data_IF_232249016704
#
_entry.id   IF_232249016704
#
_cell.length_a   1.000
_cell.length_b   1.000
_cell.length_c   1.000
_cell.angle_alpha   90.00
_cell.angle_beta   90.00
_cell.angle_gamma   90.00
#
_symmetry.space_group_name_H-M   'P 1'
#
loop_
_entity.id
_entity.type
_entity.pdbx_description
1 polymer ?
#
# COMPACT_ATOMS: atom_id res chain seq x y z
N UNK A 1 12.99 -39.00 -27.80
CA UNK A 1 13.36 -37.90 -26.34
C UNK A 1 13.51 -36.84 -26.69
N UNK A 2 14.49 -36.27 -28.12
CA UNK A 2 14.37 -34.56 -28.06
C UNK A 2 13.01 -33.95 -28.38
N UNK A 3 11.95 -34.07 -28.93
CA UNK A 3 10.90 -33.51 -29.19
C UNK A 3 10.32 -33.35 -28.21
N UNK A 4 10.49 -33.32 -26.86
CA UNK A 4 9.50 -32.69 -25.35
C UNK A 4 10.69 -31.32 -25.41
N UNK A 5 11.84 -30.87 -25.51
CA UNK A 5 12.45 -30.01 -25.54
C UNK A 5 12.31 -28.97 -26.41
N UNK A 6 12.28 -29.39 -27.51
CA UNK A 6 11.83 -28.60 -28.76
C UNK A 6 10.45 -28.17 -28.77
N UNK A 7 8.96 -28.68 -28.05
CA UNK A 7 7.96 -28.17 -27.69
C UNK A 7 8.19 -27.19 -26.56
N UNK A 8 8.89 -27.10 -25.54
CA UNK A 8 9.14 -26.44 -24.54
C UNK A 8 9.77 -24.95 -24.97
N UNK A 9 10.69 -25.08 -25.72
CA UNK A 9 11.16 -23.87 -25.99
C UNK A 9 10.81 -23.22 -27.48
N UNK A 10 9.81 -23.81 -28.39
CA UNK A 10 9.35 -23.26 -29.06
C UNK A 10 7.95 -22.51 -28.30
N UNK A 11 7.48 -23.22 -27.14
CA UNK A 11 6.23 -22.67 -26.28
C UNK A 11 6.52 -21.41 -25.07
N UNK A 12 7.78 -21.61 -24.78
CA UNK A 12 8.98 -20.65 -24.20
C UNK A 12 9.04 -19.16 -24.96
N UNK A 13 9.45 -19.48 -26.82
CA UNK A 13 10.00 -18.57 -27.85
C UNK A 13 8.02 -17.80 -28.08
N UNK A 14 7.39 -18.55 -28.11
CA UNK A 14 5.76 -17.75 -27.85
C UNK A 14 5.34 -16.88 -27.04
N UNK A 15 5.84 -17.26 -25.80
CA UNK A 15 5.74 -16.66 -24.18
C UNK A 15 6.51 -15.24 -24.64
N UNK A 16 8.35 -15.28 -24.92
CA UNK A 16 8.81 -14.11 -25.00
C UNK A 16 8.20 -13.34 -26.28
N UNK A 17 7.38 -13.96 -27.23
CA UNK A 17 6.77 -12.74 -28.29
C UNK A 17 5.33 -12.62 -27.77
N UNK A 18 4.74 -12.91 -27.11
CA UNK A 18 3.45 -12.46 -26.79
C UNK A 18 3.12 -12.55 -24.62
N UNK A 19 3.61 -11.45 -24.81
CA UNK A 19 3.85 -11.24 -23.02
C UNK A 19 2.75 -10.94 -22.22
N UNK A 20 1.43 -10.90 -23.08
CA UNK A 20 0.46 -10.26 -22.63
C UNK A 20 -0.40 -11.36 -22.32
N UNK A 21 -0.55 -12.30 -22.83
CA UNK A 21 -1.21 -14.05 -22.82
C UNK A 21 -0.68 -14.05 -21.71
N UNK A 22 -0.11 -14.02 -20.78
CA UNK A 22 0.34 -14.77 -19.81
C UNK A 22 0.63 -16.25 -19.12
N UNK A 23 0.75 -17.01 -18.80
CA UNK A 23 1.02 -18.23 -18.00
C UNK A 23 1.36 -18.67 -16.49
N UNK A 24 1.24 -19.56 -16.50
CA UNK A 24 0.89 -20.27 -14.70
C UNK A 24 1.64 -19.31 -13.64
N UNK A 25 2.87 -18.98 -14.23
CA UNK A 25 3.75 -18.71 -13.53
C UNK A 25 3.98 -16.86 -13.25
N UNK A 26 3.25 -16.64 -14.20
CA UNK A 26 2.97 -14.65 -14.27
C UNK A 26 2.42 -14.20 -13.03
N UNK A 27 2.97 -13.36 -12.52
CA UNK A 27 2.84 -12.96 -11.23
C UNK A 27 1.93 -11.68 -11.36
N UNK A 28 1.21 -11.41 -10.16
CA UNK A 28 0.27 -10.20 -10.08
C UNK A 28 0.61 -9.14 -10.63
N UNK A 29 1.59 -8.50 -10.26
CA UNK A 29 2.87 -7.50 -10.77
C UNK A 29 3.06 -7.46 -12.78
N UNK A 30 3.37 -8.59 -13.24
CA UNK A 30 3.24 -8.65 -14.32
C UNK A 30 2.33 -8.44 -15.13
N UNK A 31 0.81 -9.35 -14.67
CA UNK A 31 -0.31 -9.40 -15.43
C UNK A 31 -0.75 -7.53 -15.24
N UNK A 32 -0.80 -7.07 -14.47
CA UNK A 32 -1.33 -5.69 -13.83
C UNK A 32 -0.37 -4.46 -14.80
N UNK A 33 0.70 -4.53 -14.89
CA UNK A 33 1.59 -4.10 -15.68
C UNK A 33 1.25 -4.38 -17.28
N UNK A 34 1.18 -5.35 -17.84
CA UNK A 34 0.41 -5.27 -19.19
C UNK A 34 -0.96 -4.63 -19.15
N UNK A 35 -1.61 -5.19 -18.33
CA UNK A 35 -3.26 -4.59 -18.17
C UNK A 35 -3.20 -2.87 -18.70
N UNK A 36 -2.16 -2.24 -17.56
CA UNK A 36 -2.11 -0.94 -18.10
C UNK A 36 -1.06 -0.30 -18.87
N UNK A 37 -0.55 -0.99 -19.50
CA UNK A 37 0.41 -0.94 -20.94
C UNK A 37 -0.67 -1.21 -22.06
N UNK A 38 -1.83 -2.01 -22.42
CA UNK A 38 -2.92 -2.49 -23.15
C UNK A 38 -3.06 -1.33 -23.14
N UNK A 39 -3.90 -0.91 -21.96
CA UNK A 39 -4.59 0.15 -21.89
C UNK A 39 -4.25 1.78 -22.40
N UNK A 40 -3.13 2.28 -22.23
CA UNK A 40 -2.30 3.11 -22.21
C UNK A 40 -2.03 3.22 -23.63
N UNK A 41 -1.86 1.79 -24.36
CA UNK A 41 -1.72 1.96 -25.92
C UNK A 41 -3.07 2.18 -26.75
N UNK A 42 -4.15 1.31 -26.07
CA UNK A 42 -5.84 2.27 -27.18
C UNK A 42 -5.45 3.09 -26.39
N UNK A 43 -5.40 3.70 -25.43
CA UNK A 43 -5.50 5.40 -25.38
C UNK A 43 -4.87 6.33 -26.38
N UNK A 44 -3.48 6.05 -27.13
CA UNK A 44 -2.80 6.63 -27.82
C UNK A 44 -2.53 6.14 -29.35
N UNK A 45 -3.28 4.99 -29.62
CA UNK A 45 -3.88 4.40 -30.77
C UNK A 45 -4.85 4.98 -31.23
N UNK A 46 -6.10 5.50 -30.83
CA UNK A 46 -7.05 5.74 -30.82
C UNK A 46 -7.04 7.16 -30.56
N UNK A 47 -7.32 8.07 -31.30
CA UNK A 47 -7.56 9.49 -31.89
C UNK A 47 -8.77 10.60 -30.87
N UNK A 48 -9.82 9.77 -30.72
CA UNK A 48 -10.61 10.35 -30.15
C UNK A 48 -10.92 10.24 -28.40
N UNK A 49 -9.98 8.99 -27.37
CA UNK A 49 -9.59 8.55 -26.60
C UNK A 49 -8.45 10.06 -25.96
N UNK A 50 -7.58 9.97 -26.46
CA UNK A 50 -5.98 10.85 -26.91
C UNK A 50 -6.77 11.88 -26.55
N UNK A 51 -7.70 12.77 -27.12
CA UNK A 51 -8.34 13.82 -27.45
C UNK A 51 -9.61 14.38 -26.41
N UNK A 52 -9.97 13.32 -26.15
CA UNK A 52 -11.14 13.49 -24.66
C UNK A 52 -10.42 13.63 -23.58
N UNK A 53 -8.78 12.47 -22.89
CA UNK A 53 -7.93 12.71 -21.99
C UNK A 53 -7.43 14.66 -22.14
N UNK A 54 -7.13 14.16 -23.28
CA UNK A 54 -6.33 15.65 -23.64
C UNK A 54 -7.77 17.19 -22.94
N UNK A 55 -9.10 16.95 -23.61
CA UNK A 55 -9.69 18.21 -22.72
C UNK A 55 -9.67 17.88 -21.64
N UNK A 56 -9.88 16.58 -20.79
CA UNK A 56 -10.21 16.66 -19.07
C UNK A 56 -8.87 17.09 -18.60
N UNK A 57 -7.95 16.63 -19.24
CA UNK A 57 -6.50 17.60 -18.63
C UNK A 57 -6.48 18.66 -19.14
N UNK A 58 -6.69 19.32 -19.47
CA UNK A 58 -6.81 20.89 -20.42
C UNK A 58 -5.32 20.83 -20.58
N UNK A 59 -4.49 19.96 -21.02
CA UNK A 59 -2.84 19.65 -21.71
C UNK A 59 -3.35 19.29 -23.14
N UNK A 60 -1.68 19.58 -23.46
CA UNK A 60 -1.81 19.56 -25.16
C UNK A 60 -1.25 17.97 -25.53
N UNK A 61 -2.24 17.23 -26.70
CA UNK A 61 -2.44 16.32 -27.41
C UNK A 61 -1.05 15.79 -27.28
N UNK A 62 0.17 16.38 -27.82
CA UNK A 62 1.58 16.00 -27.33
C UNK A 62 2.28 15.67 -26.07
N UNK A 63 1.48 16.63 -25.20
CA UNK A 63 1.96 16.31 -23.68
C UNK A 63 1.52 15.27 -23.25
N UNK A 64 -0.21 14.86 -23.31
CA UNK A 64 -0.58 13.87 -22.46
C UNK A 64 0.07 12.40 -23.19
N UNK A 65 -0.10 12.45 -24.51
CA UNK A 65 1.31 10.80 -25.74
C UNK A 65 2.51 10.96 -24.58
N UNK A 66 3.01 12.03 -24.55
CA UNK A 66 4.31 11.93 -23.76
C UNK A 66 4.37 11.28 -22.35
N UNK A 67 3.39 11.89 -21.66
CA UNK A 67 3.01 11.67 -20.14
C UNK A 67 2.51 10.25 -20.38
N UNK A 68 1.51 9.83 -21.37
CA UNK A 68 1.10 8.26 -21.25
C UNK A 68 2.34 7.41 -21.48
N UNK A 69 2.81 7.53 -22.53
CA UNK A 69 4.43 6.94 -22.89
C UNK A 69 5.52 7.14 -21.51
N UNK A 70 5.41 7.50 -21.31
CA UNK A 70 6.41 7.81 -19.40
C UNK A 70 5.72 7.31 -18.75
N UNK A 71 4.08 6.42 -18.41
CA UNK A 71 3.73 5.87 -17.28
C UNK A 71 3.37 4.73 -18.07
N UNK A 72 3.73 4.13 -19.21
CA UNK A 72 4.17 2.45 -19.48
C UNK A 72 4.85 2.23 -19.12
N UNK A 73 6.01 2.87 -18.76
CA UNK A 73 7.73 2.16 -18.73
C UNK A 73 7.30 1.32 -17.09
N UNK A 74 6.72 2.04 -16.43
CA UNK A 74 6.07 1.64 -15.00
C UNK A 74 4.87 2.02 -14.33
N UNK A 75 3.90 1.00 -15.24
CA UNK A 75 2.41 1.88 -14.47
C UNK A 75 2.39 1.59 -12.92
N UNK A 76 2.63 0.60 -12.70
CA UNK A 76 2.42 -0.57 -11.30
C UNK A 76 3.70 0.02 -10.15
N UNK A 77 4.03 0.87 -10.01
CA UNK A 77 5.49 1.20 -9.66
C UNK A 77 6.61 0.03 -9.56
N UNK A 78 7.84 0.04 -8.67
CA UNK A 78 8.80 -0.92 -8.99
C UNK A 78 7.85 -2.75 -8.44
N UNK A 79 8.55 -3.67 -9.21
CA UNK A 79 8.01 -4.82 -8.62
C UNK A 79 8.69 -5.66 -7.34
N UNK A 80 7.57 -5.97 -6.65
CA UNK A 80 7.71 -6.53 -5.55
C UNK A 80 9.22 -7.75 -5.97
N UNK A 81 9.71 -7.49 -4.60
CA UNK A 81 10.83 -8.26 -4.92
C UNK A 81 10.45 -9.57 -4.43
N UNK A 82 10.91 -10.66 -5.26
CA UNK A 82 10.24 -12.47 -5.13
C UNK A 82 10.49 -12.95 -3.80
N UNK A 83 10.11 -12.42 -2.52
CA UNK A 83 10.75 -13.28 -1.42
C UNK A 83 10.63 -14.87 -1.61
N UNK A 84 11.99 -15.09 -1.10
CA UNK A 84 12.33 -16.72 -1.36
C UNK A 84 11.49 -17.05 -0.48
N UNK A 85 10.67 -18.44 -0.92
CA UNK A 85 9.83 -19.27 0.20
C UNK A 85 10.00 -19.40 1.62
N UNK A 86 11.59 -19.74 1.72
CA UNK A 86 12.28 -19.89 2.79
C UNK A 86 11.57 -18.56 3.98
N UNK A 87 11.79 -17.82 3.43
CA UNK A 87 11.04 -15.86 4.27
C UNK A 87 10.29 -16.11 4.81
N UNK A 88 9.29 -16.49 3.99
CA UNK A 88 7.57 -16.55 4.50
C UNK A 88 7.60 -17.47 6.23
N UNK A 89 8.48 -18.61 6.27
CA UNK A 89 8.66 -19.35 6.98
C UNK A 89 9.29 -19.21 8.25
N UNK A 90 10.32 -18.34 8.25
CA UNK A 90 11.24 -17.08 9.00
C UNK A 90 10.01 -15.99 9.77
N UNK A 91 9.48 -15.57 8.74
CA UNK A 91 8.62 -14.02 9.29
C UNK A 91 7.25 -14.95 9.58
N UNK A 92 6.82 -15.93 9.52
CA UNK A 92 5.65 -16.75 10.61
C UNK A 92 5.94 -17.38 11.64
N UNK A 93 7.37 -17.50 11.69
CA UNK A 93 8.05 -17.93 13.01
C UNK A 93 8.24 -16.53 14.52
N UNK A 94 8.79 -15.67 13.04
CA UNK A 94 9.27 -14.13 14.38
C UNK A 94 7.80 -13.10 14.51
N UNK A 95 6.72 -13.32 14.40
CA UNK A 95 5.26 -13.17 14.36
C UNK A 95 4.83 -13.61 15.59
N UNK A 96 5.32 -14.60 15.82
CA UNK A 96 5.27 -15.59 17.34
C UNK A 96 5.74 -15.01 18.30
N UNK A 97 6.53 -14.38 18.43
CA UNK A 97 7.82 -14.27 19.62
C UNK A 97 7.61 -12.80 19.69
N UNK A 98 7.31 -11.96 19.13
CA UNK A 98 7.35 -10.25 19.42
C UNK A 98 6.83 -9.43 19.78
N UNK A 99 6.34 -9.44 21.06
CA UNK A 99 5.79 -8.14 21.87
C UNK A 99 5.64 -7.68 23.26
N UNK A 100 7.60 -6.96 23.04
CA UNK A 100 7.96 -6.50 24.15
C UNK A 100 7.98 -5.08 24.42
N UNK A 101 8.20 -4.96 25.74
CA UNK A 101 8.11 -3.34 26.14
C UNK A 101 9.41 -2.74 26.14
N UNK A 102 9.09 -1.44 25.00
CA UNK A 102 10.62 -0.70 25.24
C UNK A 102 10.52 0.25 26.35
N UNK A 103 11.58 -0.20 27.69
CA UNK A 103 11.91 0.68 28.29
C UNK A 103 13.86 0.89 28.01
N UNK A 104 14.20 1.93 27.95
CA UNK A 104 15.32 2.36 26.94
C UNK A 104 16.25 2.68 27.68
N UNK A 105 17.54 2.56 27.67
CA UNK A 105 18.51 3.65 27.96
C UNK A 105 19.86 3.05 26.55
N UNK A 106 20.68 3.97 26.35
CA UNK A 106 21.74 4.06 25.45
C UNK A 106 22.76 3.77 25.08
N UNK A 107 23.63 3.94 23.85
CA UNK A 107 25.28 3.50 23.58
C UNK A 107 25.46 2.60 22.69
N UNK A 108 25.99 2.42 21.68
CA UNK A 108 27.44 3.12 21.55
C UNK A 108 27.32 3.24 19.79
N UNK A 109 28.19 4.40 19.11
CA UNK A 109 28.20 4.85 17.62
C UNK A 109 29.64 3.98 17.07
N UNK A 110 29.38 3.37 15.94
CA UNK A 110 30.83 4.18 15.18
C UNK A 110 31.04 3.82 13.98
N UNK A 111 30.81 4.48 12.78
CA UNK A 111 31.80 4.82 11.46
C UNK A 111 31.79 3.54 10.74
N UNK A 112 31.77 4.07 9.05
CA UNK A 112 32.38 4.92 8.21
C UNK A 112 32.43 4.20 6.87
N UNK A 113 32.32 5.10 6.21
CA UNK A 113 32.39 6.10 5.10
C UNK A 113 31.57 6.40 4.06
N UNK A 114 31.39 7.78 3.29
CA UNK A 114 31.37 8.94 2.45
C UNK A 114 31.40 8.57 1.46
N UNK A 115 31.27 10.39 0.47
CA UNK A 115 31.08 10.88 -0.65
C UNK A 115 30.11 10.83 -1.39
N UNK A 116 28.95 11.93 -1.40
CA UNK A 116 29.59 13.53 -1.92
C UNK A 116 29.60 13.59 -3.25
N UNK A 117 28.70 14.33 -3.74
CA UNK A 117 27.50 15.77 -4.29
C UNK A 117 26.96 15.69 -4.95
N UNK A 118 25.77 16.57 -5.18
CA UNK A 118 25.39 17.43 -6.04
C UNK A 118 24.03 18.22 -5.64
N UNK A 119 24.23 19.34 -5.43
CA UNK A 119 22.56 20.29 -5.52
C UNK A 119 22.42 21.11 -6.40
N UNK A 120 21.03 21.34 -6.38
CA UNK A 120 20.69 22.44 -5.66
C UNK A 120 18.99 22.61 -5.94
N UNK A 121 18.38 23.57 -5.78
CA UNK A 121 17.11 22.92 -4.63
C UNK A 121 15.53 24.05 -5.65
N UNK A 122 14.34 23.05 -5.16
CA UNK A 122 13.15 24.09 -4.53
C UNK A 122 12.33 22.99 -3.80
N UNK A 123 11.52 24.20 -3.02
CA UNK A 123 9.96 23.96 -2.66
C UNK A 123 9.98 22.68 -1.75
N UNK A 124 10.15 22.44 -0.45
CA UNK A 124 9.46 21.66 0.81
C UNK A 124 7.97 21.71 0.78
N UNK A 125 7.59 20.28 1.11
CA UNK A 125 6.46 19.99 1.74
C UNK A 125 6.64 18.54 2.19
N UNK A 126 7.15 18.19 3.31
CA UNK A 126 6.19 17.12 4.12
C UNK A 126 7.46 16.27 4.32
N UNK A 127 8.73 16.59 5.07
CA UNK A 127 9.23 15.40 5.68
C UNK A 127 8.70 14.26 6.27
N UNK A 128 8.73 13.46 5.76
CA UNK A 128 8.19 11.81 6.72
C UNK A 128 8.60 10.98 6.23
N UNK A 129 8.98 10.77 4.92
CA UNK A 129 8.88 9.08 3.78
C UNK A 129 10.34 8.78 4.32
N UNK A 130 11.01 8.49 5.55
CA UNK A 130 12.00 7.45 5.54
C UNK A 130 10.97 6.11 6.32
N UNK A 131 10.16 6.01 6.73
CA UNK A 131 9.72 4.66 7.07
C UNK A 131 8.11 4.52 6.79
N UNK A 132 7.96 3.35 6.32
CA UNK A 132 6.64 2.96 5.47
C UNK A 132 4.93 3.22 6.74
N UNK A 133 5.53 3.66 7.77
CA UNK A 133 4.48 3.75 9.09
C UNK A 133 3.30 4.59 9.02
N UNK A 134 2.25 5.05 9.00
CA UNK A 134 1.24 5.94 9.07
C UNK A 134 1.08 6.04 10.56
N UNK A 135 0.99 7.84 10.92
CA UNK A 135 0.57 8.17 12.51
C UNK A 135 -0.70 8.31 12.62
N UNK A 136 -1.57 7.46 13.11
CA UNK A 136 -2.86 7.77 13.07
C UNK A 136 -3.20 7.69 14.97
N UNK A 137 -4.73 8.50 15.45
CA UNK A 137 -5.51 9.05 16.35
C UNK A 137 -6.35 8.36 16.52
N UNK A 138 -6.73 7.28 17.53
CA UNK A 138 -7.92 6.73 17.99
C UNK A 138 -8.53 7.88 19.30
N UNK A 139 -9.82 7.96 18.79
CA UNK A 139 -10.85 8.92 19.44
C UNK A 139 -11.98 7.70 20.46
N UNK A 140 -12.01 7.53 21.52
CA UNK A 140 -13.12 7.23 22.28
C UNK A 140 -14.65 7.77 21.77
N UNK A 141 -15.54 7.59 20.81
CA UNK A 141 -16.61 8.22 20.92
C UNK A 141 -18.09 7.49 21.55
N UNK A 142 -19.52 7.93 22.09
CA UNK A 142 -20.13 7.61 23.05
C UNK A 142 -19.87 6.99 24.63
N UNK A 143 -20.30 5.88 24.94
CA UNK A 143 -19.87 5.56 25.83
C UNK A 143 -18.73 4.44 25.85
N UNK A 144 -17.79 4.55 24.82
CA UNK A 144 -16.60 3.71 24.30
C UNK A 144 -15.42 4.09 25.41
N UNK A 145 -14.79 2.77 26.33
CA UNK A 145 -14.35 3.90 27.31
C UNK A 145 -12.42 4.47 26.58
N UNK A 146 -11.90 4.90 27.23
CA UNK A 146 -10.98 5.64 26.75
C UNK A 146 -9.62 5.38 27.34
N UNK A 147 -9.20 5.50 25.65
CA UNK A 147 -7.41 4.53 25.97
C UNK A 147 -6.21 5.44 26.26
N UNK A 148 -5.82 5.08 27.46
CA UNK A 148 -4.50 5.77 27.99
C UNK A 148 -3.85 6.46 26.77
N UNK A 149 -3.40 5.95 25.56
CA UNK A 149 -2.66 6.28 24.94
C UNK A 149 -3.65 6.59 23.31
N UNK A 150 -3.77 7.68 23.11
CA UNK A 150 -4.64 8.42 21.53
C UNK A 150 -3.61 7.91 20.17
N UNK A 151 -2.39 8.36 20.00
CA UNK A 151 -1.60 8.51 19.38
C UNK A 151 -0.44 7.03 18.99
N UNK A 152 -0.80 6.50 17.64
CA UNK A 152 -0.09 5.22 17.56
C UNK A 152 0.18 5.27 15.86
N UNK A 153 1.41 4.48 16.03
CA UNK A 153 1.96 4.18 14.47
C UNK A 153 1.65 2.89 13.74
N UNK A 154 1.44 2.54 12.77
CA UNK A 154 1.04 1.11 11.72
C UNK A 154 2.07 1.01 10.20
N UNK A 155 2.15 0.26 10.00
CA UNK A 155 2.96 0.12 8.59
C UNK A 155 1.80 -0.21 7.49
N UNK A 156 1.94 1.01 6.75
CA UNK A 156 1.13 0.97 5.62
C UNK A 156 0.41 -0.28 5.04
N UNK A 157 1.12 -1.52 5.14
CA UNK A 157 0.31 -2.92 4.91
C UNK A 157 -0.75 -3.29 5.48
N UNK A 158 -1.19 -3.08 6.68
CA UNK A 158 -1.87 -3.29 7.72
C UNK A 158 -3.49 -3.12 7.29
N UNK A 159 -4.33 -3.68 7.32
CA UNK A 159 -5.81 -3.41 7.32
C UNK A 159 -6.59 -3.06 9.08
N UNK A 160 -7.70 -2.43 8.34
CA UNK A 160 -8.62 -2.13 9.37
C UNK A 160 -9.01 -3.04 10.58
N UNK A 161 -9.40 -4.08 10.15
CA UNK A 161 -9.03 -5.73 10.76
C UNK A 161 -8.56 -6.10 12.11
N UNK A 162 -7.45 -5.58 11.76
CA UNK A 162 -5.74 -5.67 12.62
C UNK A 162 -6.41 -4.89 13.67
N UNK A 163 -6.16 -3.16 13.38
CA UNK A 163 -6.80 -2.49 14.57
C UNK A 163 -8.00 -2.66 15.52
N UNK A 164 -9.26 -3.56 14.67
CA UNK A 164 -10.08 -4.16 15.46
C UNK A 164 -9.48 -4.99 16.56
N UNK A 165 -9.05 -5.85 16.03
CA UNK A 165 -8.58 -6.88 16.93
C UNK A 165 -7.25 -6.24 17.59
N UNK A 166 -6.81 -5.66 17.35
CA UNK A 166 -5.57 -4.67 18.24
C UNK A 166 -6.65 -3.99 19.55
N UNK A 167 -7.62 -3.06 19.01
CA UNK A 167 -8.46 -2.54 20.35
C UNK A 167 -9.02 -3.34 21.39
N UNK A 168 -9.68 -4.86 20.54
CA UNK A 168 -10.01 -5.69 21.59
C UNK A 168 -9.40 -6.41 22.34
N UNK A 169 -8.19 -6.65 22.02
CA UNK A 169 -7.23 -7.16 23.42
C UNK A 169 -6.68 -6.36 23.84
N UNK A 170 -6.29 -4.84 23.55
CA UNK A 170 -5.87 -4.05 24.18
C UNK A 170 -6.44 -3.61 25.27
N UNK A 171 -7.87 -3.29 25.11
CA UNK A 171 -9.02 -2.56 25.80
C UNK A 171 -9.87 -3.83 27.02
N UNK A 172 -9.54 -5.29 26.84
CA UNK A 172 -9.85 -6.21 27.54
C UNK A 172 -11.55 -6.65 27.57
N UNK A 173 -12.18 -6.23 26.42
CA UNK A 173 -14.00 -6.08 26.04
C UNK A 173 -14.35 -7.90 26.78
N UNK A 174 -15.59 -7.54 27.06
CA UNK A 174 -15.79 -9.26 26.95
C UNK A 174 -16.38 -9.24 26.07
N UNK A 175 -16.75 -10.52 25.61
CA UNK A 175 -16.93 -11.24 24.33
C UNK A 175 -18.41 -10.83 23.61
N UNK A 176 -19.30 -10.62 24.66
CA UNK A 176 -20.45 -9.82 23.92
C UNK A 176 -19.89 -8.18 23.33
N UNK A 177 -19.27 -7.13 23.93
CA UNK A 177 -18.77 -5.95 23.70
C UNK A 177 -18.07 -6.15 22.31
N UNK A 178 -16.93 -7.04 22.66
CA UNK A 178 -16.08 -7.70 21.44
C UNK A 178 -16.89 -7.42 20.12
N UNK A 179 -17.83 -7.95 19.66
CA UNK A 179 -18.66 -8.35 18.47
C UNK A 179 -19.14 -7.11 17.81
N UNK A 180 -19.49 -5.75 19.02
CA UNK A 180 -19.62 -4.49 18.49
C UNK A 180 -19.23 -3.51 18.39
N UNK A 181 -17.70 -3.58 18.44
CA UNK A 181 -16.69 -2.47 18.27
C UNK A 181 -16.77 -1.68 16.56
N UNK A 182 -17.51 -0.91 16.31
CA UNK A 182 -17.34 0.17 15.14
C UNK A 182 -16.04 1.40 14.66
N UNK A 183 -15.53 1.39 13.90
CA UNK A 183 -14.46 2.27 13.54
C UNK A 183 -14.80 3.17 12.62
N UNK A 184 -14.80 4.52 12.67
CA UNK A 184 -15.15 5.67 11.94
C UNK A 184 -13.86 6.51 11.50
N UNK A 185 -13.43 6.55 9.83
CA UNK A 185 -12.90 7.45 9.57
C UNK A 185 -13.85 8.96 9.35
N UNK A 186 -13.01 9.99 9.78
CA UNK A 186 -13.42 11.52 9.99
C UNK A 186 -15.04 11.50 10.34
N UNK A 187 -15.61 10.53 11.44
CA UNK A 187 -16.81 11.00 11.99
C UNK A 187 -17.84 10.58 11.26
N UNK A 188 -17.71 10.20 9.57
CA UNK A 188 -18.77 9.74 8.83
C UNK A 188 -19.02 8.36 8.47
N UNK A 189 -18.28 7.73 7.67
CA UNK A 189 -18.34 6.13 7.46
C UNK A 189 -17.60 5.57 8.05
N UNK A 190 -18.21 4.05 8.13
CA UNK A 190 -16.78 2.80 8.41
C UNK A 190 -16.55 2.43 7.36
N UNK A 191 -14.86 2.13 7.32
CA UNK A 191 -14.26 1.48 6.38
C UNK A 191 -14.61 0.01 6.28
N UNK A 192 -14.80 -0.85 5.21
CA UNK A 192 -14.54 -2.31 5.45
C UNK A 192 -12.98 -2.77 6.46
N UNK A 193 -13.36 -3.76 6.89
CA UNK A 193 -12.24 -4.47 7.48
C UNK A 193 -10.69 -5.13 7.13
N UNK A 194 -11.37 -5.45 5.73
CA UNK A 194 -9.96 -5.93 4.33
C UNK A 194 -9.67 -4.95 3.92
N UNK A 195 -9.94 -3.44 4.32
CA UNK A 195 -9.05 -1.64 3.59
C UNK A 195 -7.99 -1.66 4.31
N UNK A 196 -6.78 -1.39 3.54
CA UNK A 196 -5.75 -1.05 3.83
C UNK A 196 -5.43 0.24 5.09
N UNK A 197 -4.75 0.55 5.74
CA UNK A 197 -4.42 1.48 6.27
C UNK A 197 -3.74 2.96 5.61
N UNK A 198 -2.83 2.37 4.77
CA UNK A 198 -2.66 2.72 3.67
C UNK A 198 -3.32 3.51 2.47
N UNK A 199 -4.46 3.31 2.22
CA UNK A 199 -5.33 3.61 1.29
C UNK A 199 -6.54 4.24 2.38
N UNK A 200 -6.89 4.10 3.26
CA UNK A 200 -7.43 4.96 3.99
C UNK A 200 -6.79 6.41 4.24
N UNK A 201 -5.56 6.50 4.31
CA UNK A 201 -4.78 7.85 4.92
C UNK A 201 -4.65 8.26 3.98
N UNK A 202 -4.44 7.66 2.27
CA UNK A 202 -3.74 8.42 1.45
C UNK A 202 -5.01 9.48 1.36
N UNK A 203 -6.25 9.01 1.10
CA UNK A 203 -7.76 9.46 0.79
C UNK A 203 -7.95 10.54 2.12
N UNK A 204 -8.20 9.94 3.68
CA UNK A 204 -8.61 10.63 4.35
C UNK A 204 -7.59 11.32 5.27
N UNK A 205 -6.34 11.73 5.44
CA UNK A 205 -5.69 12.10 6.69
C UNK A 205 -6.15 13.40 6.46
N UNK A 206 -5.41 14.56 7.54
CA UNK A 206 -5.23 15.81 8.03
C UNK A 206 -4.50 16.05 8.84
N UNK A 207 -3.43 16.94 7.81
CA UNK A 207 -2.36 17.23 8.70
C UNK A 207 -1.32 16.59 8.60
N UNK A 208 -1.34 15.20 8.03
CA UNK A 208 -0.11 13.94 8.07
C UNK A 208 -0.68 12.97 9.45
N UNK A 209 -1.78 13.02 9.77
CA UNK A 209 -2.30 12.15 11.14
C UNK A 209 -3.80 11.45 10.63
N UNK A 210 -3.98 10.13 10.46
CA UNK A 210 -5.68 9.93 10.26
C UNK A 210 -5.96 9.57 11.32
N UNK A 211 -7.43 10.37 11.57
CA UNK A 211 -7.77 10.58 12.47
C UNK A 211 -8.84 9.19 12.80
N UNK A 212 -9.12 8.22 13.48
CA UNK A 212 -10.16 7.55 13.71
C UNK A 212 -11.35 7.55 14.78
N UNK A 213 -12.26 7.01 15.00
CA UNK A 213 -13.15 7.09 16.07
C UNK A 213 -13.92 5.83 16.40
N UNK A 214 -13.58 5.43 17.75
CA UNK A 214 -14.20 3.91 17.82
C UNK A 214 -14.94 4.20 18.73
N UNK A 215 -16.09 3.37 18.40
CA UNK A 215 -17.32 3.25 19.71
C UNK A 215 -18.42 1.18 19.70
N UNK A 216 -18.60 1.69 20.68
CA UNK A 216 -19.40 0.14 20.80
C UNK A 216 -20.70 -0.08 20.47
N UNK A 217 -21.32 1.24 19.63
CA UNK A 217 -22.71 1.36 19.35
C UNK A 217 -22.73 2.30 17.64
N UNK A 218 -23.21 1.88 16.60
CA UNK A 218 -22.70 2.54 15.68
C UNK A 218 -23.44 3.64 15.77
N UNK A 219 -22.56 4.84 15.30
CA UNK A 219 -22.99 6.32 15.60
C UNK A 219 -22.88 6.90 14.30
N UNK A 220 -22.45 6.56 13.31
CA UNK A 220 -22.81 7.36 12.04
C UNK A 220 -23.52 6.00 11.35
N UNK A 221 -23.85 6.55 9.95
CA UNK A 221 -24.40 5.69 8.86
C UNK A 221 -24.70 6.35 7.75
#
# INVERSE_FOLDING_TARGET
>A
MGDRYNIHSQLEHLQSKYVGTGHADTTKWEWASNIHRDTYASYLGHFDMLNHIALCENESKARVKFLLLKKMIQPCGPPHEKMDESIKEIHFLQDSSMMSTIEGDKTILKTTNSDETDSRPTDARGDLEANGKIVFLLKAVGGAPILKRQRWALPRSKTIGHIVEFLKKYMQLDAEQQKQLFIYVNQTFAPAFDTTIGAVNDCFNSEGTLVLHYTLTPAWG
#
